data_IF_725319213456
#
_entry.id   IF_725319213456
#
_cell.length_a   1.000
_cell.length_b   1.000
_cell.length_c   1.000
_cell.angle_alpha   90.00
_cell.angle_beta   90.00
_cell.angle_gamma   90.00
#
_symmetry.space_group_name_H-M   'P 1'
#
loop_
_entity.id
_entity.type
_entity.pdbx_description
1 polymer ?
#
# COMPACT_ATOMS: atom_id res chain seq x y z
N UNK A 1 -8.32 -21.87 4.59
CA UNK A 1 -7.29 -20.30 4.80
C UNK A 1 -6.49 -19.90 3.72
N UNK A 2 -6.58 -18.83 3.97
CA UNK A 2 -6.43 -17.30 2.79
C UNK A 2 -4.97 -16.88 2.70
N UNK A 3 -4.03 -17.29 1.99
CA UNK A 3 -3.12 -17.08 1.44
C UNK A 3 -2.43 -15.46 0.79
N UNK A 4 -2.12 -14.51 1.16
CA UNK A 4 -1.37 -13.42 1.02
C UNK A 4 -0.13 -13.87 0.41
N UNK A 5 0.28 -13.16 -1.05
CA UNK A 5 1.74 -13.50 -1.86
C UNK A 5 1.87 -11.86 -2.02
N UNK A 6 2.63 -11.35 -1.51
CA UNK A 6 3.19 -10.20 -1.66
C UNK A 6 4.54 -10.12 -2.06
N UNK A 7 5.19 -9.74 -3.32
CA UNK A 7 6.71 -9.62 -3.80
C UNK A 7 7.20 -7.86 -3.91
N UNK A 8 7.98 -7.09 -3.15
CA UNK A 8 8.40 -6.25 -3.44
C UNK A 8 9.83 -6.09 -2.99
N UNK A 9 10.63 -5.94 -4.43
CA UNK A 9 12.11 -5.80 -4.35
C UNK A 9 12.39 -4.79 -5.79
N UNK A 10 11.82 -3.49 -4.80
CA UNK A 10 12.50 -2.40 -5.78
C UNK A 10 13.32 -1.83 -5.06
N UNK A 11 14.49 -2.14 -5.25
CA UNK A 11 15.98 -1.38 -4.92
C UNK A 11 16.03 -0.46 -5.97
N UNK A 12 15.63 0.68 -5.50
CA UNK A 12 16.06 1.75 -6.12
C UNK A 12 17.10 2.62 -5.16
N UNK A 13 18.15 2.44 -5.91
CA UNK A 13 19.64 3.41 -5.75
C UNK A 13 19.19 4.52 -5.92
N UNK A 14 19.16 5.41 -5.12
CA UNK A 14 18.64 6.56 -5.22
C UNK A 14 19.04 7.79 -6.75
N UNK A 15 18.52 7.28 -7.51
CA UNK A 15 19.13 8.28 -9.04
C UNK A 15 17.87 8.69 -9.65
N UNK A 16 16.80 9.31 -9.22
CA UNK A 16 15.91 10.25 -9.55
C UNK A 16 16.19 11.67 -9.23
N UNK A 17 17.33 11.69 -8.61
CA UNK A 17 18.28 12.96 -8.17
C UNK A 17 19.36 13.11 -9.48
N UNK A 18 19.63 11.87 -9.84
CA UNK A 18 20.70 11.95 -10.80
C UNK A 18 20.10 11.69 -12.35
N UNK A 19 19.20 11.32 -12.63
CA UNK A 19 18.42 11.13 -13.74
C UNK A 19 18.02 12.39 -14.03
N UNK A 20 17.59 13.59 -13.63
CA UNK A 20 17.36 14.60 -13.74
C UNK A 20 18.13 16.15 -13.85
N UNK A 21 19.07 16.15 -14.56
CA UNK A 21 20.49 16.72 -14.44
C UNK A 21 20.21 17.94 -14.04
N UNK A 22 21.75 19.00 -13.90
CA UNK A 22 21.70 19.89 -12.68
C UNK A 22 21.16 21.43 -13.03
N UNK A 23 19.93 21.19 -13.14
CA UNK A 23 19.13 22.49 -13.44
C UNK A 23 18.53 22.77 -12.15
N UNK A 24 18.69 23.40 -11.44
CA UNK A 24 17.74 23.08 -9.57
C UNK A 24 16.23 23.89 -10.16
N UNK A 25 15.66 24.41 -11.58
CA UNK A 25 14.48 24.99 -11.90
C UNK A 25 13.23 24.53 -11.97
N UNK A 26 13.33 22.90 -12.47
CA UNK A 26 12.41 22.41 -12.80
C UNK A 26 11.79 21.16 -11.70
N UNK A 27 12.30 21.14 -10.95
CA UNK A 27 11.34 20.48 -9.53
C UNK A 27 9.61 20.43 -9.66
N UNK A 28 9.04 21.83 -9.54
CA UNK A 28 7.68 22.26 -9.42
C UNK A 28 7.10 21.81 -10.82
N UNK A 29 7.56 21.79 -11.91
CA UNK A 29 7.60 21.60 -13.39
C UNK A 29 7.51 19.95 -13.37
N UNK A 30 7.88 19.68 -13.41
CA UNK A 30 8.18 18.11 -13.02
C UNK A 30 6.94 17.27 -12.57
N UNK A 31 6.93 18.09 -11.09
CA UNK A 31 5.79 17.49 -10.14
C UNK A 31 4.07 18.00 -10.50
N UNK A 32 4.18 19.32 -11.23
CA UNK A 32 2.90 19.91 -11.99
C UNK A 32 2.94 18.49 -13.50
N UNK A 33 3.75 18.36 -14.04
CA UNK A 33 3.59 17.34 -15.34
C UNK A 33 3.42 16.04 -14.71
N UNK A 34 4.19 15.57 -14.07
CA UNK A 34 3.51 14.28 -13.37
C UNK A 34 2.01 14.18 -12.63
N UNK A 35 1.59 15.31 -11.53
CA UNK A 35 0.64 15.62 -11.27
C UNK A 35 -0.90 15.25 -12.16
N UNK A 36 -1.09 16.15 -13.69
CA UNK A 36 -1.64 16.23 -14.40
C UNK A 36 -1.45 15.18 -15.54
N UNK A 37 -0.65 14.60 -15.86
CA UNK A 37 -0.19 13.56 -16.62
C UNK A 37 -0.39 12.26 -16.21
N UNK A 38 0.07 11.93 -15.33
CA UNK A 38 -0.02 10.30 -14.86
C UNK A 38 -0.93 10.09 -13.06
N UNK A 39 -0.78 11.11 -12.77
CA UNK A 39 -1.65 10.95 -11.36
C UNK A 39 -3.53 11.29 -11.88
N UNK A 40 -3.34 11.82 -12.27
CA UNK A 40 -5.05 12.98 -12.23
C UNK A 40 -5.62 11.59 -13.67
N UNK A 41 -4.88 11.16 -14.68
CA UNK A 41 -5.18 10.74 -15.41
C UNK A 41 -5.69 8.69 -14.80
N UNK A 42 -5.33 8.55 -13.66
CA UNK A 42 -5.90 7.29 -13.08
C UNK A 42 -7.58 7.71 -12.27
N UNK A 43 -8.20 6.71 -11.94
CA UNK A 43 -9.34 6.65 -11.56
C UNK A 43 -9.14 6.94 -10.57
N UNK A 44 -9.87 8.28 -10.23
CA UNK A 44 -10.15 8.81 -8.41
C UNK A 44 -9.11 9.48 -8.58
N UNK A 45 -7.71 9.63 -9.09
CA UNK A 45 -6.37 10.36 -8.90
C UNK A 45 -6.80 11.73 -8.73
N UNK A 46 -7.71 12.10 -9.45
CA UNK A 46 -8.37 13.60 -9.37
C UNK A 46 -9.05 14.14 -8.42
N UNK A 47 -8.92 13.21 -6.94
CA UNK A 47 -9.44 13.63 -5.41
C UNK A 47 -8.38 14.02 -4.90
N UNK A 48 -7.02 13.84 -5.28
CA UNK A 48 -5.97 14.13 -4.29
C UNK A 48 -5.81 15.77 -5.31
N UNK A 49 -5.60 16.32 -4.02
CA UNK A 49 -4.91 17.77 -4.40
C UNK A 49 -3.38 17.90 -4.94
N UNK A 50 -3.41 18.85 -5.72
CA UNK A 50 -1.97 19.00 -6.05
C UNK A 50 -0.83 20.07 -4.84
N UNK A 51 -1.76 19.95 -3.96
CA UNK A 51 -1.04 20.76 -2.69
C UNK A 51 -0.20 19.51 -1.86
N UNK A 52 -1.56 18.31 -1.43
CA UNK A 52 -1.18 17.60 -1.00
C UNK A 52 -0.25 16.34 -1.90
N UNK A 53 -0.39 16.39 -3.23
CA UNK A 53 0.81 15.59 -3.97
C UNK A 53 2.30 16.45 -3.65
N UNK A 54 2.00 17.90 -4.22
CA UNK A 54 3.40 18.38 -4.58
C UNK A 54 4.10 18.49 -2.65
N UNK A 55 3.37 18.50 -1.64
CA UNK A 55 3.65 18.25 -0.48
C UNK A 55 4.66 17.17 -0.25
N UNK A 56 4.08 16.00 -0.59
CA UNK A 56 4.07 14.22 -0.31
C UNK A 56 5.97 14.65 -1.19
N UNK A 57 5.90 14.90 -2.55
CA UNK A 57 6.70 15.10 -3.48
C UNK A 57 8.07 15.39 -2.65
N UNK A 58 7.84 16.57 -2.59
CA UNK A 58 9.18 17.39 -1.24
C UNK A 58 9.21 16.73 0.11
N UNK A 59 8.46 16.17 1.09
CA UNK A 59 8.82 15.76 2.23
C UNK A 59 8.92 14.40 2.25
N UNK A 60 8.08 13.48 1.32
CA UNK A 60 7.97 11.81 2.00
C UNK A 60 6.37 11.49 2.82
N UNK A 61 6.16 12.92 3.14
CA UNK A 61 4.99 13.42 3.87
C UNK A 61 3.41 13.05 3.84
N UNK A 62 3.00 11.55 3.16
CA UNK A 62 1.49 11.57 2.65
C UNK A 62 0.22 12.29 3.04
N UNK A 63 -0.08 12.57 4.49
CA UNK A 63 -1.46 13.06 5.70
C UNK A 63 -0.27 14.14 6.20
N UNK A 64 -1.06 15.38 6.39
CA UNK A 64 -0.82 16.49 6.55
C UNK A 64 -1.89 16.68 7.95
N UNK A 65 -1.90 16.51 9.13
CA UNK A 65 -3.02 17.34 10.09
C UNK A 65 -3.08 18.98 10.25
N UNK A 66 -4.19 19.38 10.29
CA UNK A 66 -4.40 20.93 10.28
C UNK A 66 -3.53 21.13 11.11
N UNK A 67 -3.41 20.40 12.74
CA UNK A 67 -2.82 21.08 13.85
C UNK A 67 -1.60 20.83 14.17
N UNK A 68 -0.74 19.75 13.48
CA UNK A 68 0.46 19.27 13.09
C UNK A 68 1.12 19.01 12.13
N UNK A 69 2.43 19.59 11.82
CA UNK A 69 3.36 19.16 11.25
C UNK A 69 4.51 17.87 11.37
N UNK A 70 4.65 16.99 11.05
CA UNK A 70 5.90 16.47 10.81
C UNK A 70 6.76 17.22 10.88
N UNK A 71 7.30 17.53 11.84
CA UNK A 71 8.88 18.10 11.80
C UNK A 71 10.43 16.90 11.58
N UNK A 72 9.77 15.75 11.62
CA UNK A 72 11.12 14.57 11.28
C UNK A 72 10.51 13.62 10.29
N UNK A 73 11.75 13.89 8.94
CA UNK A 73 11.03 12.86 8.13
C UNK A 73 10.58 11.39 8.51
N UNK A 74 9.89 10.83 7.39
CA UNK A 74 9.53 9.28 7.70
C UNK A 74 10.52 8.70 7.11
N UNK A 75 11.20 7.73 8.25
CA UNK A 75 12.26 6.81 8.00
C UNK A 75 11.52 5.63 7.85
N UNK A 76 10.53 5.21 7.44
CA UNK A 76 10.43 3.76 7.77
C UNK A 76 10.13 3.06 6.35
N UNK A 77 10.22 3.17 5.04
CA UNK A 77 11.25 2.89 3.75
C UNK A 77 12.83 3.22 3.73
N UNK A 78 13.48 4.06 5.01
CA UNK A 78 14.95 3.83 5.03
C UNK A 78 15.36 3.19 5.25
N UNK A 79 16.85 1.77 4.62
CA UNK A 79 17.01 0.71 5.11
C UNK A 79 18.05 1.71 6.03
N UNK A 80 18.67 1.19 6.95
CA UNK A 80 19.89 1.73 7.72
C UNK A 80 20.65 1.45 7.55
N UNK A 81 21.92 1.89 7.62
CA UNK A 81 23.38 1.16 7.16
C UNK A 81 24.22 0.31 8.11
N UNK A 82 24.18 -0.82 7.23
CA UNK A 82 24.18 -1.99 8.27
C UNK A 82 26.50 -2.03 7.65
N UNK A 83 27.03 -1.95 9.11
CA UNK A 83 28.56 -2.74 8.44
C UNK A 83 28.61 -3.79 7.86
N UNK A 84 29.50 -4.55 6.95
CA UNK A 84 29.76 -5.93 6.66
C UNK A 84 31.17 -6.07 6.76
N UNK A 85 31.62 -6.24 7.97
CA UNK A 85 33.23 -6.16 7.91
C UNK A 85 33.52 -5.03 8.47
N UNK A 86 34.66 -4.53 7.39
CA UNK A 86 34.91 -3.14 6.94
C UNK A 86 34.39 -1.82 6.58
N UNK A 87 33.37 -2.77 5.58
CA UNK A 87 32.40 -1.74 4.70
C UNK A 87 31.16 -1.48 5.29
N UNK A 88 31.15 -0.05 5.28
CA UNK A 88 29.51 0.50 5.35
C UNK A 88 28.82 0.15 4.23
N UNK A 89 27.51 -0.52 4.65
CA UNK A 89 26.68 -1.29 3.42
C UNK A 89 25.65 -0.18 3.54
N UNK A 90 25.10 1.07 3.32
CA UNK A 90 23.59 1.53 3.34
C UNK A 90 22.43 0.85 2.39
N UNK A 91 21.84 0.13 2.63
CA UNK A 91 20.85 0.01 2.24
C UNK A 91 19.71 0.80 1.86
N UNK A 92 19.34 1.62 0.53
CA UNK A 92 18.62 2.71 0.30
C UNK A 92 16.95 2.97 0.72
N UNK A 93 16.45 3.50 -0.38
CA UNK A 93 14.97 3.55 -0.22
C UNK A 93 14.29 2.39 -0.26
N UNK A 94 13.50 1.89 0.51
CA UNK A 94 12.61 0.26 -0.18
C UNK A 94 11.44 0.62 -0.32
N UNK A 95 11.08 1.93 -0.47
CA UNK A 95 9.54 1.87 -1.66
C UNK A 95 9.78 2.23 -2.78
N UNK A 96 8.97 2.39 -3.40
CA UNK A 96 8.83 3.48 -4.95
C UNK A 96 8.32 4.46 -4.85
N UNK A 97 9.34 4.74 -5.66
CA UNK A 97 9.88 6.16 -5.59
C UNK A 97 8.29 7.30 -6.89
N UNK A 98 8.59 6.25 -7.87
CA UNK A 98 7.49 6.36 -9.31
C UNK A 98 6.17 6.36 -8.94
N UNK A 99 5.94 5.57 -8.13
CA UNK A 99 4.39 5.37 -7.97
C UNK A 99 3.97 6.09 -6.35
N UNK A 100 5.29 6.04 -5.44
CA UNK A 100 4.77 7.06 -4.39
C UNK A 100 4.39 6.31 -3.52
N UNK A 101 3.46 6.52 -2.16
CA UNK A 101 2.09 5.87 -1.95
C UNK A 101 1.14 6.95 -2.38
N UNK A 102 0.84 6.93 -3.68
CA UNK A 102 -0.35 7.50 -3.83
C UNK A 102 -1.25 6.48 -3.74
N UNK A 103 -0.91 4.96 -3.14
CA UNK A 103 -1.87 4.00 -2.68
C UNK A 103 -2.61 4.14 -1.28
N UNK A 104 -1.74 5.47 -0.43
CA UNK A 104 -2.08 5.97 0.52
C UNK A 104 -3.32 7.02 0.78
N UNK A 105 -3.45 7.46 -0.36
CA UNK A 105 -4.41 8.21 -0.48
C UNK A 105 -5.23 7.88 -0.92
N UNK A 106 -6.95 8.93 -0.13
CA UNK A 106 -7.99 8.10 -0.33
C UNK A 106 -8.85 8.32 -1.57
N UNK A 107 -8.91 7.48 -2.48
CA UNK A 107 -9.68 8.40 -3.94
C UNK A 107 -11.26 7.61 -3.60
N UNK A 108 -11.28 6.53 -2.92
CA UNK A 108 -12.92 6.53 -3.17
C UNK A 108 -13.53 6.12 -1.62
N UNK A 109 -14.85 6.05 -1.18
CA UNK A 109 -15.53 5.93 -0.32
C UNK A 109 -16.60 5.89 -0.58
N UNK A 110 -17.67 4.81 0.22
CA UNK A 110 -18.86 4.08 0.09
C UNK A 110 -20.00 5.63 0.49
N UNK A 111 -19.34 6.27 1.69
CA UNK A 111 -20.10 7.69 1.70
C UNK A 111 -19.97 8.97 0.52
N UNK A 112 -20.48 9.15 -0.17
CA UNK A 112 -20.90 9.63 -1.55
C UNK A 112 -20.54 11.17 -0.72
N UNK A 113 -21.14 11.79 0.15
CA UNK A 113 -20.72 13.20 1.08
C UNK A 113 -19.10 13.97 0.65
N UNK A 114 -18.45 12.65 1.29
CA UNK A 114 -17.10 12.83 1.42
C UNK A 114 -16.20 13.04 -0.54
N UNK A 115 -17.33 12.62 -1.16
CA UNK A 115 -17.06 12.81 -2.35
C UNK A 115 -17.90 13.79 -3.46
N UNK A 116 -18.00 14.88 -2.89
CA UNK A 116 -18.68 16.09 -3.21
C UNK A 116 -17.51 17.06 -3.76
N UNK A 117 -17.97 17.21 -5.04
CA UNK A 117 -17.21 18.58 -5.54
C UNK A 117 -17.91 19.53 -5.93
N UNK A 118 -17.13 21.03 -5.54
CA UNK A 118 -17.42 22.23 -5.70
C UNK A 118 -16.97 22.76 -6.99
N UNK A 119 -17.37 23.64 -7.76
CA UNK A 119 -16.14 24.37 -8.75
C UNK A 119 -14.95 23.68 -9.50
N UNK A 120 -15.07 22.40 -9.32
CA UNK A 120 -14.40 21.51 -10.06
C UNK A 120 -13.62 21.18 -8.98
N UNK A 121 -13.23 21.52 -7.79
CA UNK A 121 -12.17 21.25 -6.49
C UNK A 121 -12.96 19.89 -5.42
N UNK A 122 -12.61 19.09 -5.12
CA UNK A 122 -12.83 18.40 -4.04
C UNK A 122 -12.90 18.87 -2.66
N UNK A 123 -14.50 18.86 -2.27
CA UNK A 123 -14.66 19.50 -0.75
C UNK A 123 -14.05 19.40 -0.10
N UNK A 124 -13.52 18.12 0.26
CA UNK A 124 -13.03 17.08 1.32
C UNK A 124 -11.06 16.83 0.31
N UNK A 125 -11.03 16.57 1.51
CA UNK A 125 -9.00 16.34 0.76
C UNK A 125 -9.40 14.32 0.62
N UNK A 126 -7.99 14.26 0.31
CA UNK A 126 -7.67 13.18 0.24
C UNK A 126 -7.37 12.26 1.21
N UNK A 127 -6.52 12.85 2.68
CA UNK A 127 -6.78 12.51 3.79
C UNK A 127 -7.81 12.55 4.33
N UNK A 128 -8.96 13.17 4.39
CA UNK A 128 -10.51 13.68 5.24
C UNK A 128 -10.88 11.78 4.62
N UNK A 129 -10.75 11.67 3.39
CA UNK A 129 -11.79 9.76 2.79
C UNK A 129 -10.73 9.05 3.08
N UNK A 130 -9.59 9.08 3.53
CA UNK A 130 -8.81 7.75 3.86
C UNK A 130 -9.12 7.82 5.57
N UNK A 131 -8.64 8.85 6.00
CA UNK A 131 -9.43 8.77 7.30
C UNK A 131 -10.85 8.23 7.51
N UNK A 132 -12.22 8.67 7.04
CA UNK A 132 -13.23 7.83 6.83
C UNK A 132 -13.65 6.00 6.84
N UNK A 133 -12.32 5.93 5.64
CA UNK A 133 -12.43 4.51 5.16
C UNK A 133 -11.62 4.06 6.57
N UNK A 134 -10.52 4.31 7.12
CA UNK A 134 -10.14 3.84 8.14
C UNK A 134 -10.79 3.98 9.68
N UNK A 135 -11.64 4.51 9.86
CA UNK A 135 -12.14 4.77 11.04
C UNK A 135 -13.58 3.46 10.99
N UNK A 136 -14.34 3.39 9.29
CA UNK A 136 -15.51 2.29 9.02
C UNK A 136 -14.51 1.10 9.29
N UNK A 137 -13.77 0.76 8.68
CA UNK A 137 -12.62 -0.64 8.82
C UNK A 137 -12.70 -0.95 10.37
N UNK A 138 -12.53 0.25 10.99
CA UNK A 138 -12.04 -0.28 12.15
C UNK A 138 -13.20 -0.56 13.38
N UNK A 139 -13.88 0.35 12.88
CA UNK A 139 -15.53 0.18 13.23
C UNK A 139 -16.06 -1.58 13.05
N UNK A 140 -16.32 -1.70 11.75
CA UNK A 140 -16.83 -2.96 11.42
C UNK A 140 -15.61 -4.11 11.77
N UNK A 141 -14.69 -4.19 12.50
CA UNK A 141 -13.94 -4.86 12.68
C UNK A 141 -13.92 -5.43 14.17
N UNK A 142 -14.37 -4.19 14.97
CA UNK A 142 -14.93 -4.26 16.40
C UNK A 142 -16.23 -4.63 16.33
N UNK A 143 -16.86 -4.06 15.81
CA UNK A 143 -18.32 -4.11 15.80
C UNK A 143 -19.15 -5.35 15.46
N UNK A 144 -18.50 -6.00 13.96
CA UNK A 144 -18.58 -6.61 13.24
C UNK A 144 -20.29 -6.83 12.81
N UNK A 145 -20.28 -5.44 12.60
CA UNK A 145 -21.43 -4.74 11.86
C UNK A 145 -21.23 -3.80 10.72
N UNK A 146 -22.26 -3.81 10.07
CA UNK A 146 -21.94 -2.59 8.56
C UNK A 146 -21.99 -1.32 8.94
N UNK A 147 -21.31 -0.58 8.85
CA UNK A 147 -21.30 1.06 9.45
C UNK A 147 -21.98 1.97 8.59
N UNK A 148 -23.29 1.95 8.82
CA UNK A 148 -23.76 3.16 8.39
C UNK A 148 -23.68 4.64 8.95
N UNK A 149 -22.96 5.24 7.47
CA UNK A 149 -22.81 6.91 8.14
C UNK A 149 -24.41 7.80 8.14
N UNK A 150 -24.28 8.00 9.15
CA UNK A 150 -25.76 9.32 9.43
C UNK A 150 -25.00 11.02 9.23
N UNK A 151 -25.49 11.49 7.98
CA UNK A 151 -25.11 12.49 7.08
C UNK A 151 -26.01 13.86 8.77
N UNK A 152 -24.90 14.82 8.96
CA UNK A 152 -25.45 15.56 9.82
C UNK A 152 -25.04 15.35 11.23
N UNK A 153 -24.52 14.13 11.91
CA UNK A 153 -23.99 13.77 12.73
C UNK A 153 -22.87 14.55 13.28
N UNK A 154 -22.54 14.47 14.65
CA UNK A 154 -21.41 15.21 15.27
C UNK A 154 -20.16 14.41 14.44
N UNK A 155 -20.16 13.43 14.07
CA UNK A 155 -19.03 12.82 13.14
C UNK A 155 -18.91 13.02 12.31
N UNK A 156 -19.42 14.35 11.52
CA UNK A 156 -18.83 14.89 10.85
C UNK A 156 -17.54 16.35 11.32
N UNK A 157 -17.78 16.20 12.61
CA UNK A 157 -16.46 16.92 13.56
C UNK A 157 -15.53 15.99 13.52
N UNK A 158 -15.32 14.92 13.28
CA UNK A 158 -14.11 13.85 13.45
C UNK A 158 -13.11 13.98 13.47
N UNK A 159 -12.10 15.34 14.68
CA UNK A 159 -11.07 15.23 14.45
C UNK A 159 -10.37 16.22 15.38
N UNK A 160 -10.84 16.03 16.71
CA UNK A 160 -9.74 16.34 17.84
C UNK A 160 -9.33 15.13 18.02
N UNK A 161 -8.22 14.71 17.59
CA UNK A 161 -7.57 13.65 18.78
C UNK A 161 -7.12 14.25 19.94
N UNK A 162 -7.77 13.83 21.14
CA UNK A 162 -7.31 14.36 22.62
C UNK A 162 -6.30 13.27 22.50
N UNK A 163 -4.96 13.42 22.13
CA UNK A 163 -3.66 12.76 23.09
C UNK A 163 -4.17 13.43 24.45
N UNK A 164 -4.14 12.27 25.08
CA UNK A 164 -3.67 12.65 26.43
C UNK A 164 -2.36 13.11 26.51
N UNK A 165 -1.90 14.49 26.91
CA UNK A 165 -0.89 15.09 27.60
C UNK A 165 -0.21 14.49 28.47
N UNK A 166 0.27 12.73 28.31
CA UNK A 166 0.76 12.35 29.60
C UNK A 166 2.00 12.72 29.08
N UNK A 167 2.64 14.15 30.34
CA UNK A 167 4.34 14.36 30.16
C UNK A 167 4.66 15.04 29.17
N UNK A 168 3.70 15.84 28.04
CA UNK A 168 4.94 16.91 27.57
C UNK A 168 5.10 17.99 28.66
N UNK A 169 6.20 18.17 29.00
CA UNK A 169 6.57 19.27 29.90
C UNK A 169 7.18 20.39 29.38
N UNK A 170 5.54 21.41 29.02
CA UNK A 170 5.53 22.56 28.35
C UNK A 170 6.85 23.50 28.22
N UNK A 171 7.17 23.32 29.90
CA UNK A 171 8.17 24.75 30.30
C UNK A 171 9.73 24.20 29.81
N UNK A 172 9.66 22.87 29.05
CA UNK A 172 11.11 22.89 28.29
C UNK A 172 11.12 22.96 26.88
N UNK A 173 10.02 23.59 26.35
CA UNK A 173 9.76 23.88 24.69
C UNK A 173 10.72 25.15 24.43
N UNK A 174 10.91 26.24 25.25
CA UNK A 174 11.22 27.54 24.90
C UNK A 174 13.08 27.50 24.84
N UNK A 175 13.83 26.15 25.25
CA UNK A 175 15.31 26.44 24.74
C UNK A 175 16.10 24.89 24.64
N UNK A 176 15.63 24.48 23.43
CA UNK A 176 15.87 23.81 22.83
C UNK A 176 16.00 23.96 20.93
N UNK A 177 17.31 24.14 20.46
CA UNK A 177 17.76 24.23 19.78
C UNK A 177 18.35 23.17 19.52
N UNK A 178 18.07 21.55 18.89
CA UNK A 178 17.80 20.46 18.88
C UNK A 178 18.92 20.18 18.76
N UNK A 179 19.59 19.48 19.82
CA UNK A 179 21.16 19.16 20.34
C UNK A 179 20.71 17.86 19.83
N UNK A 180 21.56 17.64 18.67
CA UNK A 180 21.90 16.43 17.35
C UNK A 180 21.86 15.16 18.66
N UNK A 181 20.59 14.32 18.40
CA UNK A 181 20.11 13.11 19.06
C UNK A 181 21.59 12.76 19.49
N UNK A 182 21.51 12.13 20.96
CA UNK A 182 22.41 11.24 21.65
C UNK A 182 21.95 9.79 20.78
N UNK A 183 23.16 8.94 20.08
CA UNK A 183 22.57 7.35 19.71
C UNK A 183 21.87 6.70 20.46
N UNK A 184 20.28 6.62 19.79
CA UNK A 184 19.07 6.14 20.14
C UNK A 184 19.72 5.02 20.97
N UNK A 185 19.59 4.73 21.96
CA UNK A 185 19.94 2.96 22.47
C UNK A 185 18.72 2.17 21.68
N UNK A 186 19.41 1.35 21.21
CA UNK A 186 18.55 0.06 20.12
C UNK A 186 18.00 -0.94 20.91
N UNK A 187 17.99 -0.81 21.69
CA UNK A 187 17.19 -1.87 22.88
C UNK A 187 15.83 -1.54 22.82
N UNK A 188 15.18 -2.62 22.01
CA UNK A 188 14.37 -2.46 21.32
C UNK A 188 12.88 -2.58 22.66
N UNK A 189 12.70 -1.39 22.97
CA UNK A 189 11.28 -1.12 23.57
C UNK A 189 10.42 -2.23 22.62
N UNK A 190 9.72 -2.80 24.29
CA UNK A 190 8.65 -3.72 23.47
C UNK A 190 7.22 -2.43 23.24
N UNK A 191 7.01 -2.44 22.06
CA UNK A 191 6.17 -1.39 21.84
C UNK A 191 4.62 -1.94 22.54
N UNK A 192 4.22 -1.84 23.43
CA UNK A 192 2.90 -2.23 24.33
C UNK A 192 2.08 -1.15 22.84
N UNK A 193 1.87 -2.07 21.94
CA UNK A 193 0.28 -1.15 21.20
C UNK A 193 -0.70 -2.22 21.35
N UNK A 194 -1.87 -1.55 21.66
CA UNK A 194 -3.13 -2.38 22.23
C UNK A 194 -3.53 -2.46 20.81
N UNK A 195 -3.45 -4.25 20.26
CA UNK A 195 -3.91 -4.67 19.19
C UNK A 195 -4.92 -5.29 19.32
N UNK A 196 -6.28 -4.52 18.29
CA UNK A 196 -7.13 -4.92 18.10
C UNK A 196 -7.44 -6.36 17.90
N UNK A 197 -7.78 -7.01 19.03
CA UNK A 197 -8.02 -8.62 18.69
C UNK A 197 -9.57 -9.06 18.30
N UNK A 198 -9.55 -9.85 17.17
CA UNK A 198 -10.06 -10.46 16.43
C UNK A 198 -9.91 -11.85 16.58
N UNK A 199 -10.89 -12.29 17.38
CA UNK A 199 -10.97 -14.00 18.11
C UNK A 199 -11.08 -15.15 16.76
N UNK A 200 -11.38 -14.07 15.64
CA UNK A 200 -12.04 -15.81 14.48
C UNK A 200 -11.10 -15.27 13.62
N UNK A 201 -9.36 -14.37 13.40
CA UNK A 201 -8.69 -14.46 12.51
C UNK A 201 -7.08 -14.63 13.41
N UNK A 202 -6.29 -15.13 12.65
CA UNK A 202 -5.15 -15.52 12.88
C UNK A 202 -4.06 -15.18 11.93
N UNK A 203 -3.05 -13.99 11.96
CA UNK A 203 -2.24 -13.72 10.79
C UNK A 203 -0.63 -14.11 11.12
N UNK A 204 -0.44 -15.07 9.78
CA UNK A 204 1.64 -15.68 10.20
C UNK A 204 2.10 -14.62 8.71
N UNK A 205 3.21 -14.43 9.28
CA UNK A 205 3.97 -13.25 8.72
C UNK A 205 4.60 -14.84 7.98
N UNK A 206 5.25 -14.79 6.84
CA UNK A 206 6.14 -15.96 6.14
C UNK A 206 7.11 -15.04 5.43
N UNK A 207 7.87 -15.77 5.55
CA UNK A 207 9.04 -15.44 4.50
C UNK A 207 8.69 -15.94 3.20
N UNK A 208 9.41 -14.86 2.23
CA UNK A 208 9.11 -15.15 0.60
C UNK A 208 10.02 -16.91 0.06
N UNK A 209 10.59 -17.24 0.73
CA UNK A 209 11.27 -18.47 0.56
C UNK A 209 10.16 -19.66 0.86
N UNK A 210 9.20 -19.63 1.81
CA UNK A 210 8.24 -19.99 2.53
C UNK A 210 7.45 -20.93 1.00
N UNK A 211 7.20 -19.89 -0.38
CA UNK A 211 6.80 -20.39 -1.95
C UNK A 211 7.49 -21.81 -1.91
N UNK A 212 8.63 -21.68 -1.65
CA UNK A 212 9.33 -22.62 -2.46
C UNK A 212 9.66 -24.32 -1.49
N UNK A 213 9.44 -23.89 0.02
CA UNK A 213 9.28 -24.97 0.95
C UNK A 213 8.08 -25.32 1.47
N UNK A 214 7.03 -25.47 1.04
CA UNK A 214 5.74 -25.61 1.53
C UNK A 214 5.32 -26.91 0.46
N UNK A 215 5.35 -26.80 -0.94
CA UNK A 215 5.20 -27.59 -1.51
C UNK A 215 5.77 -29.35 -1.20
N UNK A 216 7.05 -28.72 -0.70
CA UNK A 216 7.63 -30.02 0.22
C UNK A 216 7.03 -30.74 1.09
N UNK A 217 6.11 -30.46 1.72
CA UNK A 217 5.41 -30.34 2.95
C UNK A 217 3.76 -31.02 2.50
N UNK A 218 3.53 -32.42 3.19
CA UNK A 218 2.32 -32.81 3.33
C UNK A 218 1.29 -31.87 3.74
N UNK A 219 1.39 -30.98 5.03
CA UNK A 219 1.00 -30.32 5.28
C UNK A 219 0.31 -29.34 4.30
N UNK A 220 0.78 -29.01 3.90
CA UNK A 220 0.33 -27.53 3.00
C UNK A 220 -0.53 -28.41 2.00
N UNK A 221 -0.58 -29.38 1.54
CA UNK A 221 -0.97 -29.59 0.45
C UNK A 221 -2.10 -29.13 -0.21
N UNK A 222 -2.90 -28.73 -0.69
CA UNK A 222 -4.24 -28.61 -0.98
C UNK A 222 -4.96 -28.28 0.35
N UNK A 223 -3.86 -26.68 0.69
CA UNK A 223 -4.66 -26.40 2.21
C UNK A 223 -5.32 -24.42 2.06
N UNK A 224 -5.09 -23.84 1.67
CA UNK A 224 -5.37 -22.63 0.54
C UNK A 224 -7.39 -22.54 -0.01
N UNK A 225 -7.77 -22.36 0.56
CA UNK A 225 -9.55 -22.29 -0.06
C UNK A 225 -9.07 -20.73 -0.98
N UNK A 226 -8.54 -19.96 -0.94
CA UNK A 226 -8.16 -18.35 -1.98
C UNK A 226 -6.76 -18.00 -1.33
N UNK A 227 -6.34 -17.16 -2.79
CA UNK A 227 -5.28 -16.78 -2.74
C UNK A 227 -5.12 -15.36 -3.40
N UNK A 228 -4.49 -14.65 -2.61
CA UNK A 228 -4.39 -13.03 -3.44
C UNK A 228 -2.97 -13.13 -3.84
N UNK A 229 -2.71 -12.35 -4.94
CA UNK A 229 -1.56 -11.76 -5.64
C UNK A 229 -0.82 -10.74 -6.07
N UNK A 230 -0.25 -10.16 -5.16
CA UNK A 230 0.29 -8.70 -5.49
C UNK A 230 0.99 -8.79 -7.09
N UNK A 231 0.66 -7.57 -7.86
CA UNK A 231 0.85 -7.33 -9.67
C UNK A 231 2.20 -7.90 -9.80
N UNK A 232 3.16 -7.30 -8.89
CA UNK A 232 4.69 -7.66 -8.64
C UNK A 232 5.06 -9.76 -8.72
N UNK A 233 3.88 -9.89 -8.23
CA UNK A 233 4.67 -11.37 -7.71
C UNK A 233 3.93 -12.68 -9.07
N UNK A 234 3.36 -12.03 -9.85
CA UNK A 234 3.08 -12.95 -11.23
C UNK A 234 4.16 -13.65 -11.74
N UNK A 235 5.19 -12.82 -12.05
CA UNK A 235 6.77 -13.33 -12.76
C UNK A 235 7.44 -14.34 -11.72
N UNK A 236 7.24 -14.39 -10.08
CA UNK A 236 8.26 -15.28 -9.39
C UNK A 236 7.22 -16.56 -8.89
N UNK A 237 5.65 -16.93 -9.52
CA UNK A 237 5.21 -17.84 -9.25
C UNK A 237 4.61 -18.99 -10.20
N UNK A 238 5.19 -19.71 -10.12
CA UNK A 238 5.17 -20.92 -11.13
C UNK A 238 3.81 -22.03 -11.08
N UNK A 239 4.11 -22.93 -11.37
CA UNK A 239 3.31 -24.39 -11.21
C UNK A 239 3.51 -24.80 -10.02
N UNK A 240 3.88 -25.10 -9.06
CA UNK A 240 4.28 -25.27 -7.48
C UNK A 240 3.06 -24.55 -6.67
N UNK A 241 2.31 -23.26 -7.18
CA UNK A 241 1.55 -22.86 -6.25
C UNK A 241 0.19 -23.41 -6.35
N UNK A 242 0.15 -24.39 -7.20
CA UNK A 242 -0.91 -25.47 -7.40
C UNK A 242 -1.46 -26.73 -6.86
N UNK A 243 0.28 -26.81 -5.58
CA UNK A 243 0.00 -27.75 -4.93
C UNK A 243 -0.36 -27.54 -3.88
N UNK A 244 -0.45 -26.53 -3.71
CA UNK A 244 -1.05 -25.39 -2.07
C UNK A 244 -2.16 -25.35 -2.14
N UNK A 245 -2.98 -25.15 -3.42
CA UNK A 245 -3.97 -24.19 -3.16
C UNK A 245 -5.07 -25.86 -3.43
N UNK A 246 -6.33 -25.43 -2.83
CA UNK A 246 -7.77 -26.32 -3.30
C UNK A 246 -7.91 -26.40 -4.47
N UNK A 247 -8.68 -27.58 -5.13
CA UNK A 247 -9.52 -27.15 -5.64
C UNK A 247 -10.97 -26.27 -5.90
N UNK A 248 -10.94 -25.60 -6.35
CA UNK A 248 -11.93 -24.17 -6.53
C UNK A 248 -11.71 -23.98 -5.74
N UNK A 249 -11.00 -23.09 -5.26
CA UNK A 249 -9.82 -22.19 -4.59
C UNK A 249 -9.96 -21.05 -5.79
N UNK A 250 -10.30 -19.82 -5.28
CA UNK A 250 -10.35 -17.99 -5.76
C UNK A 250 -8.65 -17.45 -5.60
N UNK A 251 -8.44 -17.59 -6.91
CA UNK A 251 -7.47 -16.93 -7.19
C UNK A 251 -7.11 -15.79 -7.49
N UNK A 252 -6.85 -14.18 -7.11
CA UNK A 252 -6.68 -13.15 -6.85
C UNK A 252 -5.39 -12.45 -7.50
N UNK A 253 -5.67 -12.00 -8.43
CA UNK A 253 -4.18 -11.06 -8.79
C UNK A 253 -4.57 -9.52 -9.26
N UNK A 254 -3.89 -8.69 -7.90
CA UNK A 254 -3.79 -7.46 -7.97
C UNK A 254 -3.78 -7.18 -9.19
N UNK A 255 -4.68 -6.19 -10.12
CA UNK A 255 -4.57 -4.96 -11.32
C UNK A 255 -3.40 -3.94 -11.00
N UNK A 256 -2.88 -3.90 -12.18
CA UNK A 256 -1.62 -2.23 -12.29
C UNK A 256 -2.76 -1.24 -12.86
N UNK A 257 -3.83 -1.40 -12.55
CA UNK A 257 -5.02 -0.03 -12.65
C UNK A 257 -4.49 1.11 -12.02
N UNK A 258 -4.00 1.06 -10.72
CA UNK A 258 -3.75 2.42 -10.18
C UNK A 258 -2.03 2.69 -10.18
N UNK A 259 -1.28 1.74 -10.63
CA UNK A 259 0.05 2.30 -10.90
C UNK A 259 0.31 3.29 -11.85
N UNK A 260 0.74 4.16 -11.27
CA UNK A 260 1.16 5.54 -11.89
C UNK A 260 2.87 5.12 -12.95
N UNK A 261 2.66 6.21 -13.90
CA UNK A 261 3.72 6.18 -14.81
C UNK A 261 4.13 4.75 -15.75
N UNK A 262 2.72 3.69 -15.74
CA UNK A 262 2.77 2.85 -16.37
C UNK A 262 2.18 3.10 -18.08
N UNK A 263 2.80 2.83 -19.23
CA UNK A 263 2.14 2.81 -20.48
C UNK A 263 1.11 1.44 -20.62
N UNK A 264 0.42 1.73 -21.91
CA UNK A 264 0.01 1.14 -22.81
C UNK A 264 -0.09 -0.41 -23.02
N UNK A 265 1.77 -0.75 -23.86
CA UNK A 265 2.32 -1.86 -23.51
C UNK A 265 2.69 -2.34 -22.74
N UNK A 266 2.81 -1.83 -21.82
CA UNK A 266 3.59 -2.50 -20.54
C UNK A 266 1.99 -2.87 -19.12
N UNK A 267 0.68 -2.30 -19.79
CA UNK A 267 -0.49 -2.94 -19.16
C UNK A 267 -0.64 -4.14 -19.88
N UNK A 268 -0.40 -4.35 -20.96
CA UNK A 268 -1.07 -5.48 -22.44
C UNK A 268 -0.02 -6.47 -21.91
N UNK A 269 1.29 -6.09 -21.70
CA UNK A 269 2.80 -7.38 -21.55
C UNK A 269 2.12 -7.92 -19.61
N UNK A 270 1.53 -6.87 -18.93
CA UNK A 270 1.24 -7.78 -17.65
C UNK A 270 -0.06 -8.43 -17.81
N UNK A 271 -1.32 -8.28 -18.65
CA UNK A 271 -1.81 -9.10 -19.30
C UNK A 271 -1.76 -10.28 -19.50
N UNK A 272 -0.84 -10.48 -20.55
CA UNK A 272 -0.39 -11.61 -21.03
C UNK A 272 0.24 -12.59 -20.32
N UNK A 273 1.05 -11.77 -19.12
CA UNK A 273 1.56 -12.61 -18.31
C UNK A 273 0.57 -13.17 -17.21
N UNK A 274 -0.06 -12.43 -16.77
CA UNK A 274 -1.52 -12.88 -16.00
C UNK A 274 -2.16 -14.45 -16.96
N UNK A 275 -2.62 -13.60 -18.06
CA UNK A 275 -2.87 -15.33 -18.62
C UNK A 275 -2.37 -16.47 -18.98
N UNK A 276 -0.71 -15.75 -18.94
CA UNK A 276 -0.47 -16.91 -19.58
C UNK A 276 0.23 -18.08 -18.10
N UNK A 277 0.33 -17.66 -17.02
CA UNK A 277 0.08 -17.49 -15.59
C UNK A 277 -1.15 -18.48 -15.02
N UNK A 278 -2.56 -17.87 -15.73
CA UNK A 278 -3.60 -18.84 -15.34
C UNK A 278 -3.42 -20.28 -16.01
N UNK A 279 -3.24 -20.36 -17.57
CA UNK A 279 -3.16 -21.54 -18.74
C UNK A 279 -2.19 -22.41 -17.93
N UNK A 280 -0.97 -21.75 -17.23
CA UNK A 280 0.06 -22.39 -17.32
C UNK A 280 -0.43 -23.63 -16.31
N UNK A 281 -1.21 -23.03 -15.18
CA UNK A 281 -1.70 -23.86 -14.18
C UNK A 281 -3.01 -23.80 -14.21
N UNK A 282 -3.69 -24.06 -15.04
CA UNK A 282 -5.14 -24.61 -15.50
C UNK A 282 -6.16 -23.38 -14.50
N UNK A 283 -5.92 -22.36 -14.27
CA UNK A 283 -6.96 -21.53 -13.90
C UNK A 283 -7.90 -21.30 -15.12
N UNK A 284 -8.92 -21.06 -14.14
CA UNK A 284 -10.29 -20.62 -15.06
C UNK A 284 -10.49 -19.44 -15.10
N UNK A 285 -10.87 -18.23 -15.69
CA UNK A 285 -11.11 -16.76 -15.51
C UNK A 285 -12.61 -17.12 -15.20
N UNK A 286 -13.03 -16.15 -13.64
CA UNK A 286 -14.55 -16.18 -13.09
C UNK A 286 -15.17 -15.39 -13.45
N UNK A 287 -14.19 -14.09 -14.17
CA UNK A 287 -14.75 -12.76 -14.94
C UNK A 287 -14.32 -12.55 -16.03
N UNK A 288 -14.56 -11.86 -17.47
CA UNK A 288 -13.90 -11.13 -17.91
C UNK A 288 -12.61 -10.19 -17.11
N UNK A 289 -11.66 -9.80 -17.48
CA UNK A 289 -10.12 -8.71 -16.40
C UNK A 289 -10.26 -7.81 -17.62
N UNK A 290 -10.38 -6.52 -17.48
CA UNK A 290 -9.79 -5.69 -17.93
C UNK A 290 -8.98 -4.85 -17.09
N UNK A 291 -7.79 -4.60 -17.50
CA UNK A 291 -6.38 -3.67 -16.51
C UNK A 291 -7.28 -2.75 -16.30
N UNK A 292 -7.55 -1.85 -17.51
CA UNK A 292 -7.65 -0.12 -16.93
C UNK A 292 -9.30 0.04 -16.12
N UNK A 293 -10.22 -0.86 -15.73
CA UNK A 293 -11.54 -0.89 -15.41
C UNK A 293 -11.49 -1.43 -13.66
N UNK A 294 -11.04 -3.03 -13.77
CA UNK A 294 -10.88 -3.88 -12.82
C UNK A 294 -9.26 -3.57 -11.85
N UNK A 295 -9.77 -3.55 -10.85
CA UNK A 295 -8.57 -3.37 -9.70
C UNK A 295 -8.08 -5.03 -9.14
N UNK A 296 -8.88 -6.11 -10.09
CA UNK A 296 -8.33 -7.26 -9.44
C UNK A 296 -8.32 -8.26 -10.95
N UNK A 297 -7.95 -9.40 -11.48
CA UNK A 297 -7.99 -10.60 -11.83
C UNK A 297 -8.79 -11.57 -11.13
N UNK A 298 -9.88 -12.34 -11.60
CA UNK A 298 -10.26 -13.35 -10.61
C UNK A 298 -10.36 -14.54 -11.37
N UNK A 299 -9.93 -15.66 -11.10
CA UNK A 299 -9.50 -16.89 -11.43
C UNK A 299 -9.84 -18.07 -10.34
N UNK A 300 -10.47 -19.31 -10.90
CA UNK A 300 -10.54 -20.04 -9.93
C UNK A 300 -9.71 -21.87 -10.26
N UNK A 301 -9.20 -22.25 -9.32
CA UNK A 301 -8.56 -23.79 -9.80
C UNK A 301 -9.44 -24.36 -10.18
N UNK A 302 -9.44 -25.12 -11.42
CA UNK A 302 -10.27 -26.36 -11.36
C UNK A 302 -9.91 -27.96 -11.23
N UNK A 303 -10.60 -28.80 -10.90
CA UNK A 303 -10.49 -29.60 -10.92
C UNK A 303 -9.76 -30.75 -11.31
N UNK A 304 -8.78 -31.03 -11.19
CA UNK A 304 -7.66 -31.65 -11.92
C UNK A 304 -8.67 -33.29 -12.09
N UNK A 305 -9.17 -33.47 -13.21
CA UNK A 305 -9.76 -34.62 -13.98
C UNK A 305 -8.69 -35.75 -13.84
N UNK A 306 -8.77 -36.60 -12.87
CA UNK A 306 -7.69 -38.26 -13.22
C UNK A 306 -8.39 -38.62 -13.99
N UNK A 307 -7.67 -38.68 -14.99
CA UNK A 307 -8.16 -39.94 -16.16
C UNK A 307 -8.53 -41.05 -15.51
N UNK A 308 -8.91 -41.64 -15.39
CA UNK A 308 -9.58 -43.23 -14.73
C UNK A 308 -8.89 -43.82 -16.27
#
# INVERSE_FOLDING_TARGET
SFLYIFYTIFIYFASTYFFKGVRYDHRDGAFDWDYQMQLKSKPGGERVNYQEYKHWRETGVAFTWLETENTEPNLKFATGVLAKGEKLVSQGYLGDITNGPFLGFGIDCEDKDLLKTANGICVKRSADIMERNLLRLFYELEQGKEYEHCAGGVDDELGVVIRDISKVDVNKVGDVVSPREKPRDITKKKETYSALYIPKAQVHFLPCTSLHQFPQSSKFKNFFNMVYMSSTAVKMIGTHLNQLIEDNASVLIESKKYIVGIGKDEKSKFVDSVNELAKQNGWQPCKPFDVNTDSLAWFRKTKTTEEI
#
